data_IF_025625001594
#
_entry.id   IF_025625001594
#
_cell.length_a   1.000
_cell.length_b   1.000
_cell.length_c   1.000
_cell.angle_alpha   90.00
_cell.angle_beta   90.00
_cell.angle_gamma   90.00
#
_symmetry.space_group_name_H-M   'P 1'
#
loop_
_entity.id
_entity.type
_entity.pdbx_description
1 polymer ?
#
# COMPACT_ATOMS: atom_id res chain seq x y z
N UNK A 1 -27.83 16.72 62.37
CA UNK A 1 -28.31 17.00 60.94
C UNK A 1 -27.61 17.40 59.80
N UNK A 2 -26.05 18.49 60.27
CA UNK A 2 -25.00 18.72 59.64
C UNK A 2 -24.06 17.37 59.00
N UNK A 3 -23.81 16.72 60.38
CA UNK A 3 -22.86 15.46 59.52
C UNK A 3 -23.73 14.34 59.09
N UNK A 4 -24.87 14.35 58.75
CA UNK A 4 -25.32 13.30 57.62
C UNK A 4 -25.33 14.19 56.63
N UNK A 5 -25.83 15.05 56.45
CA UNK A 5 -25.87 15.82 55.23
C UNK A 5 -24.08 15.87 54.12
N UNK A 6 -23.12 15.60 55.42
CA UNK A 6 -21.92 15.50 54.77
C UNK A 6 -21.66 14.29 54.45
N UNK A 7 -22.17 13.08 55.06
CA UNK A 7 -21.69 11.65 54.35
C UNK A 7 -22.54 11.37 53.71
N UNK A 8 -24.01 11.78 53.27
CA UNK A 8 -24.61 11.55 52.05
C UNK A 8 -23.83 12.26 50.39
N UNK A 9 -23.23 13.57 51.14
CA UNK A 9 -22.33 13.96 50.15
C UNK A 9 -21.15 13.50 49.78
N UNK A 10 -20.32 12.58 50.58
CA UNK A 10 -19.37 12.12 50.24
C UNK A 10 -19.49 10.74 49.68
N UNK A 11 -20.77 9.80 49.85
CA UNK A 11 -21.21 9.11 49.57
C UNK A 11 -21.62 9.18 47.94
N UNK A 12 -22.16 9.94 47.38
CA UNK A 12 -22.56 10.41 46.41
C UNK A 12 -21.18 10.57 45.13
N UNK A 13 -20.34 11.55 45.39
CA UNK A 13 -18.92 11.42 44.73
C UNK A 13 -17.73 10.43 44.39
N UNK A 14 -17.58 9.50 45.60
CA UNK A 14 -17.73 7.94 45.52
C UNK A 14 -18.46 7.22 44.64
N UNK A 15 -19.76 6.79 44.40
CA UNK A 15 -19.93 6.31 43.07
C UNK A 15 -19.35 7.09 41.77
N UNK A 16 -19.11 8.28 41.47
CA UNK A 16 -18.96 8.67 40.22
C UNK A 16 -17.75 8.80 39.30
N UNK A 17 -17.14 8.30 39.79
CA UNK A 17 -15.76 8.19 39.62
C UNK A 17 -15.13 6.29 38.93
N UNK A 18 -16.18 5.68 38.96
CA UNK A 18 -15.72 4.35 37.66
C UNK A 18 -16.42 4.41 36.40
N UNK A 19 -16.91 5.28 36.37
CA UNK A 19 -17.68 5.19 34.87
C UNK A 19 -16.89 5.28 33.35
N UNK A 20 -15.40 5.59 33.55
CA UNK A 20 -14.81 5.48 32.09
C UNK A 20 -14.50 4.33 31.16
N UNK A 21 -14.82 3.18 32.06
CA UNK A 21 -13.76 1.77 31.12
C UNK A 21 -15.71 1.16 30.59
N UNK A 22 -16.51 1.95 30.78
CA UNK A 22 -18.03 1.38 30.50
C UNK A 22 -18.30 2.09 29.07
N UNK A 23 -17.56 2.94 28.54
CA UNK A 23 -17.88 3.74 27.39
C UNK A 23 -16.44 3.44 26.41
N UNK A 24 -15.80 2.69 26.46
CA UNK A 24 -15.04 2.07 25.30
C UNK A 24 -15.69 1.02 24.67
N UNK A 25 -17.00 1.64 24.59
CA UNK A 25 -17.56 0.72 22.84
C UNK A 25 -16.67 0.80 21.72
N UNK A 26 -16.29 -0.51 21.39
CA UNK A 26 -15.49 -0.82 20.36
C UNK A 26 -16.58 -0.43 19.16
N UNK A 27 -16.41 -0.34 18.13
CA UNK A 27 -17.55 -0.04 16.99
C UNK A 27 -17.40 -1.34 16.85
N UNK A 28 -19.06 -2.27 16.78
CA UNK A 28 -19.47 -3.45 16.80
C UNK A 28 -19.59 -3.78 15.30
N UNK A 29 -19.04 -2.97 14.20
CA UNK A 29 -18.70 -2.90 12.83
C UNK A 29 -17.17 -3.04 12.44
N UNK A 30 -16.56 -2.66 13.29
CA UNK A 30 -15.09 -2.43 12.96
C UNK A 30 -14.26 -3.32 14.29
N UNK A 31 -13.53 -4.17 13.46
CA UNK A 31 -12.58 -5.04 14.56
C UNK A 31 -11.05 -4.37 14.51
N UNK A 32 -10.85 -4.11 15.80
CA UNK A 32 -9.60 -3.49 16.79
C UNK A 32 -8.26 -4.19 15.95
N UNK A 33 -7.44 -3.60 15.09
CA UNK A 33 -6.23 -4.06 15.06
C UNK A 33 -5.38 -5.20 16.08
N UNK A 34 -5.89 -5.09 17.28
CA UNK A 34 -5.47 -5.13 18.50
C UNK A 34 -5.61 -6.74 18.72
N UNK A 35 -7.09 -7.41 18.37
CA UNK A 35 -7.51 -8.62 18.20
C UNK A 35 -7.38 -9.56 17.09
N UNK A 36 -6.62 -9.19 15.85
CA UNK A 36 -6.47 -9.51 14.91
C UNK A 36 -5.28 -10.59 14.97
N UNK A 37 -5.52 -11.51 14.56
CA UNK A 37 -3.87 -12.62 14.71
C UNK A 37 -3.72 -13.47 13.35
N UNK A 38 -3.08 -14.70 12.91
CA UNK A 38 -2.18 -14.67 12.07
C UNK A 38 -3.73 -15.37 11.12
N UNK A 39 -4.76 -15.30 11.22
CA UNK A 39 -5.92 -15.69 10.18
C UNK A 39 -5.92 -14.70 9.47
N UNK A 40 -6.07 -13.69 9.96
CA UNK A 40 -6.66 -12.41 9.60
C UNK A 40 -5.41 -11.47 8.36
N UNK A 41 -4.41 -11.61 9.09
CA UNK A 41 -3.08 -11.02 7.93
C UNK A 41 -3.02 -11.26 6.82
N UNK A 42 -3.41 -12.79 6.57
CA UNK A 42 -3.32 -12.90 4.99
C UNK A 42 -4.68 -12.11 3.90
N UNK A 43 -5.55 -12.40 4.74
CA UNK A 43 -6.63 -11.81 4.39
C UNK A 43 -6.44 -9.72 4.46
N UNK A 44 -6.34 -9.19 4.98
CA UNK A 44 -5.57 -8.37 4.83
C UNK A 44 -4.70 -8.20 3.77
N UNK A 45 -3.66 -8.80 3.90
CA UNK A 45 -2.86 -8.87 2.92
C UNK A 45 -3.62 -8.92 0.96
N UNK A 46 -4.27 -9.87 1.02
CA UNK A 46 -5.32 -9.89 -0.04
C UNK A 46 -6.19 -8.94 -0.56
N UNK A 47 -6.91 -8.16 0.76
CA UNK A 47 -7.60 -6.74 0.61
C UNK A 47 -6.72 -5.44 -0.07
N UNK A 48 -5.05 -5.79 0.39
CA UNK A 48 -4.04 -4.72 -0.43
C UNK A 48 -4.28 -4.98 -1.44
N UNK A 49 -3.74 -6.49 -2.45
CA UNK A 49 -3.76 -6.77 -3.03
C UNK A 49 -5.24 -6.07 -4.31
N UNK A 50 -6.33 -6.53 -3.79
CA UNK A 50 -7.72 -5.89 -4.22
C UNK A 50 -7.44 -4.92 -4.31
N UNK A 51 -6.80 -3.87 -3.75
CA UNK A 51 -7.61 -2.30 -3.31
C UNK A 51 -6.49 -2.00 -4.77
N UNK A 52 -5.57 -2.65 -4.89
CA UNK A 52 -4.75 -1.70 -6.41
C UNK A 52 -5.49 -1.90 -7.73
N UNK A 53 -6.03 -3.61 -7.70
CA UNK A 53 -6.83 -4.05 -9.12
C UNK A 53 -8.02 -2.89 -8.98
N UNK A 54 -8.90 -2.86 -8.29
CA UNK A 54 -9.73 -2.07 -8.12
C UNK A 54 -9.78 -0.49 -8.78
N UNK A 55 -9.99 0.06 -7.91
CA UNK A 55 -9.74 1.58 -8.33
C UNK A 55 -9.05 2.26 -9.39
N UNK A 56 -7.20 2.21 -8.71
CA UNK A 56 -6.34 2.50 -9.29
C UNK A 56 -6.10 1.60 -10.55
N UNK A 57 -6.17 0.46 -10.46
CA UNK A 57 -5.96 -0.99 -11.07
C UNK A 57 -5.66 -0.69 -13.03
N UNK A 58 -7.22 -0.59 -13.66
CA UNK A 58 -8.01 -0.43 -14.78
C UNK A 58 -7.54 0.92 -15.09
N UNK A 59 -7.75 1.88 -14.22
CA UNK A 59 -8.09 3.26 -14.66
C UNK A 59 -6.57 3.68 -15.24
N UNK A 60 -5.73 3.29 -14.32
CA UNK A 60 -4.16 3.80 -14.43
C UNK A 60 -3.24 3.49 -15.36
N UNK A 61 -3.69 2.37 -16.21
CA UNK A 61 -2.84 1.51 -17.43
C UNK A 61 -3.56 2.74 -18.72
N UNK A 62 -5.22 2.22 -18.60
CA UNK A 62 -6.02 2.91 -19.47
C UNK A 62 -5.64 4.19 -19.88
N UNK A 63 -5.75 4.95 -18.83
CA UNK A 63 -6.06 6.56 -19.34
C UNK A 63 -4.46 7.00 -19.17
N UNK A 64 -3.52 6.71 -18.54
CA UNK A 64 -1.95 7.01 -19.28
C UNK A 64 -1.31 6.39 -20.02
N UNK A 65 -2.17 5.83 -20.84
CA UNK A 65 -1.38 5.06 -22.22
C UNK A 65 -2.06 5.52 -23.03
N UNK A 66 -3.59 6.45 -23.12
CA UNK A 66 -4.62 6.93 -23.85
C UNK A 66 -3.70 8.76 -23.77
N UNK A 67 -3.34 9.03 -22.86
CA UNK A 67 -2.28 10.28 -22.94
C UNK A 67 -1.14 10.09 -23.43
N UNK A 68 -0.48 8.82 -23.48
CA UNK A 68 0.83 8.73 -24.98
C UNK A 68 0.45 8.08 -26.15
N UNK A 69 -1.34 8.56 -26.31
CA UNK A 69 -1.83 8.21 -28.22
C UNK A 69 -1.43 6.45 -28.02
N UNK A 70 -0.87 5.94 -27.50
CA UNK A 70 -1.12 4.40 -27.59
C UNK A 70 -2.56 3.89 -27.54
N UNK A 71 -3.21 4.43 -27.12
CA UNK A 71 -4.67 4.03 -26.72
C UNK A 71 -5.66 5.06 -27.49
N UNK A 72 -6.91 4.95 -28.34
CA UNK A 72 -7.84 5.64 -28.76
C UNK A 72 -8.79 5.51 -27.72
N UNK A 73 -9.65 6.22 -27.48
CA UNK A 73 -10.95 6.00 -26.59
C UNK A 73 -12.52 6.11 -27.44
N UNK A 74 -12.78 5.00 -26.85
CA UNK A 74 -14.19 4.74 -27.87
C UNK A 74 -15.63 4.30 -26.81
N UNK A 75 -15.14 4.43 -25.53
CA UNK A 75 -16.70 4.53 -24.74
C UNK A 75 -15.70 4.64 -23.10
N UNK A 76 -14.97 5.55 -22.74
CA UNK A 76 -14.78 5.73 -21.26
C UNK A 76 -15.25 6.90 -21.05
N UNK A 77 -16.12 7.11 -20.12
CA UNK A 77 -16.44 8.79 -19.79
C UNK A 77 -15.42 9.14 -19.22
N UNK A 78 -15.37 10.89 -19.60
CA UNK A 78 -13.88 11.31 -18.78
C UNK A 78 -12.36 11.17 -19.12
N UNK A 79 -12.27 9.93 -20.35
CA UNK A 79 -11.31 10.35 -20.83
C UNK A 79 -10.63 11.14 -21.73
N UNK A 80 -11.55 11.89 -21.81
CA UNK A 80 -11.19 12.93 -23.31
C UNK A 80 -10.19 14.15 -22.50
N UNK A 81 -10.36 14.45 -21.57
CA UNK A 81 -9.49 15.07 -20.45
C UNK A 81 -7.91 15.02 -20.66
N UNK A 82 -7.50 13.18 -20.45
CA UNK A 82 -6.42 12.15 -20.54
C UNK A 82 -6.12 12.42 -22.04
N UNK A 83 -6.85 12.13 -22.85
CA UNK A 83 -6.11 11.99 -24.61
C UNK A 83 -5.96 13.29 -25.29
N UNK A 84 -6.68 14.68 -24.38
CA UNK A 84 -6.50 15.90 -24.84
C UNK A 84 -5.09 16.61 -24.08
N UNK A 85 -4.68 16.00 -22.94
CA UNK A 85 -3.97 16.38 -21.69
C UNK A 85 -4.35 17.73 -21.38
N UNK A 86 -5.68 17.38 -20.93
CA UNK A 86 -6.34 18.65 -20.50
C UNK A 86 -7.10 18.55 -19.23
N UNK A 87 -6.19 17.68 -18.46
CA UNK A 87 -6.94 17.36 -17.06
C UNK A 87 -7.25 18.29 -15.58
N UNK A 88 -8.22 18.38 -15.37
CA UNK A 88 -8.69 19.55 -14.27
C UNK A 88 -8.62 19.10 -13.24
N UNK A 89 -7.93 19.89 -12.12
CA UNK A 89 -7.77 19.72 -10.68
C UNK A 89 -8.94 18.77 -9.98
N UNK A 90 -10.04 18.80 -10.65
CA UNK A 90 -10.92 18.49 -9.60
C UNK A 90 -11.84 16.92 -10.73
N UNK A 91 -10.85 16.35 -11.42
CA UNK A 91 -10.76 15.33 -12.44
C UNK A 91 -11.06 14.39 -11.11
N UNK A 92 -12.57 13.32 -11.39
CA UNK A 92 -13.20 12.25 -10.13
C UNK A 92 -12.33 11.08 -10.52
N UNK A 93 -11.59 10.66 -11.91
CA UNK A 93 -10.99 9.70 -11.96
C UNK A 93 -9.87 9.66 -11.28
N UNK A 94 -8.93 11.00 -11.46
CA UNK A 94 -7.55 11.37 -9.89
C UNK A 94 -8.07 11.07 -9.03
N UNK A 95 -9.12 11.99 -8.69
CA UNK A 95 -9.24 11.24 -7.35
C UNK A 95 -10.06 9.89 -6.67
N UNK A 96 -10.29 9.36 -7.40
CA UNK A 96 -10.43 7.67 -7.66
C UNK A 96 -9.23 7.05 -7.24
N UNK A 97 -8.63 7.85 -8.53
CA UNK A 97 -6.56 7.01 -8.44
C UNK A 97 -5.93 7.25 -7.13
N UNK A 98 -6.27 8.71 -6.78
CA UNK A 98 -5.72 8.80 -5.34
C UNK A 98 -6.01 8.04 -4.12
N UNK A 99 -6.98 8.28 -4.10
CA UNK A 99 -8.14 7.22 -2.85
C UNK A 99 -7.51 5.85 -3.31
N UNK A 100 -7.53 4.96 -3.79
CA UNK A 100 -6.97 3.83 -4.28
C UNK A 100 -5.59 3.54 -3.88
N UNK A 101 -5.13 4.34 -4.30
CA UNK A 101 -3.59 3.92 -3.94
C UNK A 101 -3.57 3.99 -2.17
N UNK A 102 -3.91 5.14 -1.78
CA UNK A 102 -3.96 5.09 -0.21
C UNK A 102 -4.78 4.36 0.41
N UNK A 103 -5.83 3.85 0.34
CA UNK A 103 -6.35 2.65 0.40
C UNK A 103 -5.35 1.47 0.52
N UNK A 104 -4.72 1.27 -0.36
CA UNK A 104 -3.89 0.33 -0.39
C UNK A 104 -2.51 0.54 0.35
N UNK A 105 -2.04 1.21 0.64
CA UNK A 105 -1.46 2.08 1.67
C UNK A 105 -2.04 1.84 2.69
N UNK A 106 -3.10 2.65 3.40
CA UNK A 106 -3.85 2.06 4.20
C UNK A 106 -3.55 0.58 4.80
N UNK A 107 -4.24 -0.09 4.07
CA UNK A 107 -4.26 -1.80 4.19
C UNK A 107 -2.79 -2.63 4.54
N UNK A 108 -2.35 -2.10 3.92
CA UNK A 108 -0.68 -2.63 3.62
C UNK A 108 0.11 -2.24 5.19
N UNK A 109 -0.19 -0.76 5.49
CA UNK A 109 0.47 -0.51 7.30
C UNK A 109 -0.32 -1.44 8.05
N UNK A 110 -1.24 -1.93 7.89
CA UNK A 110 -2.31 -2.54 9.01
C UNK A 110 -2.01 -3.63 8.98
N UNK A 111 -1.73 -4.12 7.53
CA UNK A 111 -0.96 -5.80 7.60
C UNK A 111 0.22 -5.66 8.73
N UNK A 112 1.12 -5.11 8.44
CA UNK A 112 2.58 -4.41 9.06
C UNK A 112 2.61 -4.09 10.60
N UNK A 113 1.40 -3.47 10.82
CA UNK A 113 1.16 -3.45 12.39
C UNK A 113 0.71 -4.57 13.30
N UNK A 114 0.09 -5.54 12.18
CA UNK A 114 -0.55 -6.62 13.03
C UNK A 114 0.50 -7.56 13.06
N UNK A 115 1.90 -7.73 11.60
CA UNK A 115 2.69 -9.02 12.04
C UNK A 115 3.59 -8.51 12.79
N UNK A 116 3.74 -7.32 13.49
CA UNK A 116 4.64 -6.36 14.48
C UNK A 116 4.74 -7.08 15.52
N UNK A 117 3.91 -7.67 16.13
CA UNK A 117 2.87 -8.14 17.14
C UNK A 117 2.98 -9.63 17.54
N UNK A 118 3.04 -10.26 16.31
CA UNK A 118 3.12 -11.48 16.06
C UNK A 118 4.90 -12.07 16.31
N UNK A 119 4.40 -13.43 16.59
CA UNK A 119 6.02 -14.27 16.84
C UNK A 119 6.92 -13.94 15.10
N UNK A 120 8.25 -14.19 14.91
CA UNK A 120 8.73 -14.51 13.68
C UNK A 120 9.07 -15.39 13.22
N UNK A 121 8.03 -15.07 11.62
CA UNK A 121 8.34 -16.41 11.30
C UNK A 121 8.92 -16.48 9.85
N UNK A 122 8.90 -17.41 8.73
CA UNK A 122 8.74 -17.27 7.23
C UNK A 122 7.97 -17.06 7.28
N UNK A 123 6.87 -17.49 7.19
CA UNK A 123 5.61 -17.10 6.70
C UNK A 123 5.18 -15.90 7.15
N UNK A 124 5.39 -15.37 8.17
CA UNK A 124 4.82 -13.69 8.58
C UNK A 124 6.14 -13.09 7.98
N UNK A 125 7.30 -13.02 7.29
CA UNK A 125 8.50 -12.17 6.98
C UNK A 125 8.43 -12.46 5.57
N UNK A 126 7.82 -13.06 4.41
CA UNK A 126 6.74 -13.59 3.79
C UNK A 126 5.87 -12.47 3.50
N UNK A 127 4.54 -12.51 4.04
CA UNK A 127 3.53 -11.74 3.98
C UNK A 127 4.31 -10.40 4.07
N UNK A 128 5.43 -9.89 4.84
CA UNK A 128 5.65 -8.41 5.16
C UNK A 128 6.26 -7.99 4.32
N UNK A 129 6.89 -8.54 3.64
CA UNK A 129 7.59 -8.36 2.37
C UNK A 129 6.33 -8.19 1.10
N UNK A 130 5.49 -8.77 0.76
CA UNK A 130 4.43 -9.01 -0.04
C UNK A 130 3.53 -7.56 -0.04
N UNK A 131 3.76 -7.02 2.05
CA UNK A 131 2.74 -5.79 2.10
C UNK A 131 3.83 -4.66 1.70
N UNK A 132 5.21 -4.68 2.08
CA UNK A 132 5.83 -3.67 1.72
C UNK A 132 6.30 -3.55 0.04
N UNK A 133 6.14 -4.61 -0.62
CA UNK A 133 5.89 -4.13 -2.04
C UNK A 133 5.18 -3.60 -2.23
N UNK A 134 3.73 -3.95 -2.00
CA UNK A 134 2.35 -3.49 -2.37
C UNK A 134 2.39 -2.06 -2.18
N UNK A 135 2.54 -2.09 -1.07
CA UNK A 135 3.31 0.13 -0.59
C UNK A 135 4.14 0.43 -1.18
N UNK A 136 5.16 -0.07 -1.28
CA UNK A 136 6.11 0.65 -2.79
C UNK A 136 5.95 1.03 -3.74
N UNK A 137 4.73 0.00 -4.40
CA UNK A 137 4.30 0.06 -5.54
C UNK A 137 3.31 1.25 -5.46
N UNK A 138 2.53 1.22 -4.61
CA UNK A 138 1.41 2.21 -4.57
C UNK A 138 1.87 3.88 -4.59
N UNK A 139 3.20 4.02 -3.96
CA UNK A 139 4.08 5.14 -3.54
C UNK A 139 4.87 4.98 -5.01
N UNK A 140 5.56 4.44 -5.74
CA UNK A 140 6.28 4.61 -7.07
C UNK A 140 4.65 5.01 -7.83
N UNK A 141 3.78 4.84 -8.21
CA UNK A 141 2.34 5.34 -8.81
C UNK A 141 2.25 6.64 -8.32
N UNK A 142 1.86 7.20 -6.96
CA UNK A 142 1.77 8.16 -6.77
C UNK A 142 2.73 9.59 -6.86
N UNK A 143 4.17 8.93 -6.80
CA UNK A 143 5.18 9.74 -6.96
C UNK A 143 5.77 10.16 -8.69
N UNK A 144 5.44 8.93 -9.53
CA UNK A 144 5.39 9.68 -10.80
C UNK A 144 4.50 10.45 -11.67
N UNK A 145 3.15 10.04 -10.67
CA UNK A 145 2.46 10.99 -10.98
C UNK A 145 2.05 12.17 -10.67
N UNK A 146 2.10 12.16 -8.94
CA UNK A 146 1.78 13.70 -8.38
C UNK A 146 2.90 14.66 -7.79
N UNK A 147 3.83 13.79 -8.17
CA UNK A 147 5.47 14.64 -7.67
C UNK A 147 5.27 13.80 -5.99
N UNK A 148 5.88 14.75 -5.27
CA UNK A 148 5.78 14.69 -3.70
C UNK A 148 4.94 14.35 -3.23
N UNK A 149 4.30 13.52 -2.16
CA UNK A 149 2.69 12.71 -1.21
C UNK A 149 3.23 12.74 -0.18
N UNK A 150 2.66 12.86 0.55
CA UNK A 150 2.45 12.52 1.67
C UNK A 150 3.03 10.61 2.65
N UNK A 151 3.91 10.44 3.07
CA UNK A 151 4.36 9.38 3.49
C UNK A 151 3.31 8.80 4.63
N UNK A 152 3.07 7.76 4.45
CA UNK A 152 2.23 7.20 6.04
C UNK A 152 2.48 5.79 6.09
N UNK A 153 3.78 6.03 7.17
CA UNK A 153 3.93 4.53 7.79
C UNK A 153 3.18 3.89 9.03
N UNK A 154 2.01 4.72 9.20
CA UNK A 154 1.49 4.14 10.23
C UNK A 154 0.10 4.44 9.92
N UNK A 155 -0.90 4.16 10.53
CA UNK A 155 -2.36 4.75 9.91
C UNK A 155 -2.83 6.00 10.91
N UNK A 156 -2.94 7.20 10.61
CA UNK A 156 -3.31 8.25 11.51
C UNK A 156 -4.43 8.51 11.05
N UNK A 157 -5.22 9.39 11.78
CA UNK A 157 -6.41 10.65 11.44
C UNK A 157 -5.96 11.68 11.07
N UNK A 158 -4.42 12.04 11.43
CA UNK A 158 -4.20 13.61 11.43
C UNK A 158 -3.84 13.59 9.79
N UNK A 159 -3.37 15.68 9.66
CA UNK A 159 -3.15 15.59 7.93
C UNK A 159 -2.21 15.37 7.74
N UNK A 160 -1.44 14.37 7.39
CA UNK A 160 -0.07 14.58 6.83
C UNK A 160 0.88 15.51 5.73
N UNK A 161 1.50 15.80 6.35
CA UNK A 161 2.28 17.04 5.24
C UNK A 161 2.88 16.03 4.00
N UNK A 162 2.84 16.87 3.01
CA UNK A 162 3.14 16.60 1.20
C UNK A 162 5.36 16.18 1.94
N UNK A 163 5.29 15.26 1.66
CA UNK A 163 7.13 14.99 1.23
C UNK A 163 7.53 15.24 -0.06
N UNK A 164 8.83 15.44 -0.26
CA UNK A 164 9.40 15.64 -1.83
C UNK A 164 9.43 14.51 -2.01
N UNK A 165 9.53 14.53 -3.78
CA UNK A 165 8.93 13.28 -4.19
C UNK A 165 10.65 12.19 -3.94
N UNK A 166 11.51 13.30 -3.81
CA UNK A 166 12.85 12.38 -3.69
C UNK A 166 12.89 11.23 -2.18
N UNK A 167 12.14 12.08 -1.14
CA UNK A 167 11.88 11.72 0.09
C UNK A 167 11.32 10.15 -0.12
N UNK A 168 9.68 10.16 -0.99
CA UNK A 168 9.59 8.89 -1.91
C UNK A 168 10.11 7.97 -2.39
N UNK A 169 11.12 8.51 -2.92
CA UNK A 169 11.65 7.52 -4.18
C UNK A 169 12.35 6.71 -3.25
N UNK A 170 12.89 7.23 -2.18
CA UNK A 170 14.18 6.91 -1.02
C UNK A 170 13.44 5.66 0.05
N UNK A 171 12.03 6.20 0.14
CA UNK A 171 11.13 5.16 0.69
C UNK A 171 10.70 4.15 -0.11
N UNK A 172 10.36 4.07 -0.85
CA UNK A 172 10.29 3.11 -1.85
C UNK A 172 11.67 2.35 -1.92
N UNK A 173 12.65 2.60 -2.03
CA UNK A 173 14.20 2.30 -2.08
C UNK A 173 14.33 0.84 -0.79
N UNK A 174 13.57 1.82 0.06
CA UNK A 174 13.86 1.01 1.87
C UNK A 174 13.22 -0.40 1.70
N UNK A 175 11.90 0.35 1.03
CA UNK A 175 10.93 -0.95 1.10
C UNK A 175 11.20 -2.09 0.21
N UNK A 176 11.72 -1.83 -1.16
CA UNK A 176 12.07 -2.86 -1.96
C UNK A 176 13.15 -3.58 -1.86
N UNK A 177 13.94 -2.88 -1.33
CA UNK A 177 15.34 -3.44 -0.42
C UNK A 177 15.32 -4.36 0.22
N UNK A 178 14.53 -4.43 0.87
CA UNK A 178 13.50 -5.42 2.20
C UNK A 178 13.35 -6.65 1.51
N UNK A 179 12.60 -6.10 0.44
CA UNK A 179 11.62 -7.27 -0.24
C UNK A 179 12.80 -8.32 -1.02
N UNK A 180 13.59 -7.50 -1.59
CA UNK A 180 15.11 -8.22 -2.41
C UNK A 180 15.87 -9.32 -1.67
N UNK A 181 16.15 -8.79 -0.15
CA UNK A 181 16.55 -9.67 0.97
C UNK A 181 16.46 -11.03 1.12
N UNK A 182 17.22 -11.88 0.74
CA UNK A 182 17.23 -13.22 0.96
C UNK A 182 16.45 -14.43 1.77
N UNK A 183 15.35 -14.41 1.27
CA UNK A 183 14.43 -15.74 1.63
C UNK A 183 13.06 -14.37 2.25
N UNK A 184 13.07 -13.64 1.84
CA UNK A 184 12.47 -12.87 2.06
C UNK A 184 10.72 -12.41 1.38
N UNK A 185 11.24 -12.79 -0.32
CA UNK A 185 10.79 -12.50 -1.30
C UNK A 185 10.62 -14.74 -1.99
N UNK A 186 9.63 -15.26 -2.24
CA UNK A 186 9.98 -16.42 -3.10
C UNK A 186 10.05 -15.87 -4.17
N UNK A 187 10.98 -16.97 -4.83
CA UNK A 187 10.91 -16.64 -6.51
C UNK A 187 9.46 -17.01 -7.67
N UNK A 188 9.64 -15.96 -8.65
CA UNK A 188 8.55 -16.72 -9.54
C UNK A 188 7.93 -18.20 -9.50
N UNK A 189 6.55 -18.54 -9.61
CA UNK A 189 6.32 -19.93 -9.26
C UNK A 189 6.38 -20.74 -8.34
N UNK A 190 6.77 -20.38 -7.33
CA UNK A 190 7.27 -20.74 -5.85
C UNK A 190 6.27 -20.76 -5.07
N UNK A 191 5.50 -19.24 -4.89
CA UNK A 191 4.14 -19.33 -4.10
C UNK A 191 3.01 -19.86 -4.38
N UNK A 192 2.61 -20.18 -3.57
CA UNK A 192 1.35 -20.74 -3.68
C UNK A 192 0.26 -19.28 -4.21
N UNK A 193 -0.12 -19.42 -5.20
CA UNK A 193 -1.47 -18.16 -6.06
C UNK A 193 -0.11 -17.56 -7.37
N UNK A 194 0.75 -18.29 -7.26
CA UNK A 194 1.32 -17.66 -8.42
C UNK A 194 0.85 -18.04 -9.57
N UNK A 195 0.82 -16.95 -10.89
CA UNK A 195 1.31 -15.87 -11.29
C UNK A 195 0.69 -14.80 -10.67
N UNK A 196 -0.23 -14.89 -9.37
CA UNK A 196 -1.06 -13.32 -8.62
C UNK A 196 -0.48 -13.04 -7.81
N UNK A 197 0.90 -13.63 -7.20
CA UNK A 197 1.62 -12.94 -6.13
C UNK A 197 2.85 -12.46 -6.50
N UNK A 198 3.06 -11.16 -5.12
CA UNK A 198 4.69 -10.72 -6.10
C UNK A 198 5.41 -11.78 -5.52
N UNK A 199 7.16 -11.60 -6.38
CA UNK A 199 7.60 -12.58 -6.35
C UNK A 199 9.00 -11.78 -6.11
N UNK A 200 10.44 -12.58 -5.88
CA UNK A 200 11.32 -11.80 -5.91
C UNK A 200 11.91 -10.80 -6.76
N UNK A 201 11.46 -11.66 -8.10
CA UNK A 201 11.73 -10.90 -9.88
C UNK A 201 10.92 -9.32 -9.79
N UNK A 202 9.84 -9.85 -9.13
CA UNK A 202 8.27 -8.14 -9.09
C UNK A 202 9.39 -7.46 -8.68
N UNK A 203 9.51 -7.73 -7.23
CA UNK A 203 10.49 -6.44 -6.48
C UNK A 203 11.97 -5.98 -7.24
N UNK A 204 12.61 -6.92 -8.31
CA UNK A 204 13.60 -6.28 -8.50
C UNK A 204 13.73 -5.52 -9.73
N UNK A 205 12.34 -6.15 -10.68
CA UNK A 205 11.90 -4.94 -11.73
C UNK A 205 11.11 -4.12 -11.32
N UNK A 206 10.59 -3.74 -10.08
CA UNK A 206 10.35 -2.43 -9.83
C UNK A 206 11.67 -1.47 -8.76
N UNK A 207 12.25 -2.38 -8.14
CA UNK A 207 13.55 -1.46 -8.18
C UNK A 207 14.24 -1.04 -9.83
N UNK A 208 14.43 -1.73 -10.41
CA UNK A 208 15.02 -1.49 -11.68
C UNK A 208 14.68 -0.22 -12.28
N UNK A 209 13.10 -0.01 -12.60
CA UNK A 209 12.93 0.71 -13.03
C UNK A 209 12.39 2.22 -12.14
N UNK A 210 12.00 2.20 -10.64
CA UNK A 210 12.90 2.97 -9.69
C UNK A 210 14.05 3.56 -9.93
N UNK A 211 15.10 3.03 -9.76
CA UNK A 211 16.41 3.27 -10.06
C UNK A 211 16.68 4.05 -11.41
N UNK A 212 16.46 3.31 -12.98
CA UNK A 212 16.09 4.17 -13.85
C UNK A 212 15.01 5.83 -13.85
N UNK A 213 14.21 5.68 -13.17
CA UNK A 213 13.63 6.76 -12.89
C UNK A 213 14.52 7.94 -12.05
N UNK A 214 15.41 7.55 -11.18
CA UNK A 214 16.18 8.35 -10.48
C UNK A 214 17.20 8.49 -10.60
N UNK A 215 17.29 7.85 -11.57
CA UNK A 215 19.27 8.43 -12.59
C UNK A 215 20.34 7.34 -11.63
N UNK A 216 19.64 6.23 -11.09
CA UNK A 216 20.90 5.33 -10.50
C UNK A 216 21.19 4.66 -11.38
N UNK A 217 21.71 4.46 -12.65
CA UNK A 217 21.69 3.62 -13.79
C UNK A 217 22.74 2.02 -13.52
N UNK A 218 23.84 2.51 -12.24
CA UNK A 218 24.46 1.48 -11.49
C UNK A 218 23.07 -0.01 -11.01
N UNK A 219 22.19 0.49 -10.38
CA UNK A 219 21.51 -0.39 -9.67
C UNK A 219 20.31 -0.92 -11.35
N UNK A 220 19.60 0.19 -12.10
CA UNK A 220 18.80 -0.14 -12.73
C UNK A 220 19.60 -1.55 -13.40
N UNK A 221 20.98 -1.29 -14.19
CA UNK A 221 21.56 -2.19 -14.97
C UNK A 221 21.95 -3.63 -14.12
N UNK A 222 22.41 -3.25 -12.64
CA UNK A 222 22.27 -4.91 -12.22
C UNK A 222 21.06 -5.07 -12.08
N UNK A 223 19.69 -5.06 -11.67
CA UNK A 223 18.33 -5.94 -11.51
C UNK A 223 18.24 -6.56 -12.75
N UNK A 224 18.59 -5.44 -13.80
CA UNK A 224 17.95 -5.45 -15.20
C UNK A 224 18.72 -7.13 -15.91
N UNK A 225 19.84 -6.96 -16.08
CA UNK A 225 20.54 -7.82 -15.94
C UNK A 225 19.89 -9.52 -15.00
N UNK A 226 19.89 -9.29 -13.95
CA UNK A 226 19.28 -10.40 -12.77
C UNK A 226 18.14 -10.54 -13.62
N UNK A 227 17.22 -10.50 -14.31
CA UNK A 227 16.35 -10.45 -14.26
C UNK A 227 16.44 -11.37 -15.83
N UNK A 228 16.82 -10.36 -17.21
CA UNK A 228 17.29 -11.13 -18.50
C UNK A 228 17.92 -12.38 -18.28
N UNK A 229 18.80 -12.84 -17.78
CA UNK A 229 19.69 -13.91 -16.72
C UNK A 229 19.13 -15.17 -16.79
N UNK A 230 17.28 -14.68 -16.15
CA UNK A 230 16.35 -15.87 -15.53
C UNK A 230 15.85 -16.50 -16.97
N UNK A 231 16.35 -17.91 -16.97
CA UNK A 231 15.22 -18.34 -18.21
C UNK A 231 14.00 -18.64 -17.90
N UNK A 232 13.07 -18.33 -16.92
CA UNK A 232 11.76 -18.39 -16.50
C UNK A 232 10.87 -16.70 -17.28
N UNK A 233 11.71 -16.32 -17.91
CA UNK A 233 11.48 -14.62 -18.73
C UNK A 233 12.21 -14.71 -19.95
N UNK A 234 11.33 -14.64 -21.10
CA UNK A 234 11.94 -14.45 -21.99
C UNK A 234 10.57 -13.71 -23.24
N UNK A 235 11.38 -13.05 -24.23
CA UNK A 235 10.18 -12.38 -25.02
C UNK A 235 9.74 -13.47 -26.22
N UNK A 236 8.32 -13.04 -26.30
CA UNK A 236 7.68 -14.36 -27.10
C UNK A 236 8.97 -14.24 -28.91
N UNK A 237 8.79 -15.06 -29.26
CA UNK A 237 9.25 -15.01 -30.84
C UNK A 237 8.50 -14.68 -31.64
N UNK A 238 7.19 -14.70 -31.26
CA UNK A 238 6.28 -14.09 -32.62
C UNK A 238 5.13 -13.59 -31.97
N UNK A 239 5.06 -12.28 -32.62
CA UNK A 239 3.78 -11.01 -32.09
C UNK A 239 2.84 -11.36 -33.16
N UNK A 240 2.13 -12.31 -33.28
CA UNK A 240 1.01 -12.33 -33.92
C UNK A 240 -0.18 -12.49 -32.63
#
# INVERSE_FOLDING_TARGET
KLNHLLYTLMLGTALGTSSCSWLDLEPATAVSPSILGQGEVEQLLTGTYRSLQNDPGRDTWVLFDMRGENLINTYLSGSNDFVNNEIPSNNGTLLTMWRGYYKAIYNANTTLSILSNLEPSEKNTHIEAQARFLRAYAYYCLATRWDGVPIIKDNTLENVKRDKQSAVFNFIKEELSFCIDEGHLKPFGETSGAPFTVSLEAAQALMARLALTTGDMETAKNMAETLIANPKFKLSENYD
#
